data_IF_296034586733
#
_entry.id   IF_296034586733
#
_cell.length_a   1.000
_cell.length_b   1.000
_cell.length_c   1.000
_cell.angle_alpha   90.00
_cell.angle_beta   90.00
_cell.angle_gamma   90.00
#
_symmetry.space_group_name_H-M   'P 1'
#
loop_
_entity.id
_entity.type
_entity.pdbx_description
1 polymer ?
#
# COMPACT_ATOMS: atom_id res chain seq x y z
N UNK A 1 -18.00 51.86 14.43
CA UNK A 1 -19.10 51.02 15.08
C UNK A 1 -18.85 50.06 13.26
N UNK A 2 -18.13 49.35 13.57
CA UNK A 2 -17.84 48.17 12.55
C UNK A 2 -18.00 46.93 12.68
N UNK A 3 -18.96 45.97 12.37
CA UNK A 3 -19.41 44.91 12.99
C UNK A 3 -18.85 43.63 12.43
N UNK A 4 -18.08 42.76 13.00
CA UNK A 4 -17.18 41.83 12.79
C UNK A 4 -18.43 40.56 13.06
N UNK A 5 -18.59 39.98 11.95
CA UNK A 5 -19.57 39.11 12.01
C UNK A 5 -18.89 37.64 12.60
N UNK A 6 -18.96 37.08 13.98
CA UNK A 6 -18.62 36.00 14.58
C UNK A 6 -19.22 35.15 14.04
N UNK A 7 -17.64 33.81 13.16
CA UNK A 7 -18.14 33.07 12.39
C UNK A 7 -18.04 32.04 13.51
N UNK A 8 -19.32 31.58 13.84
CA UNK A 8 -20.44 30.62 14.49
C UNK A 8 -19.07 29.16 14.25
N UNK A 9 -18.64 28.45 15.31
CA UNK A 9 -18.04 27.39 15.77
C UNK A 9 -19.34 26.68 14.80
N UNK A 10 -18.72 25.44 13.09
CA UNK A 10 -19.70 24.92 13.25
C UNK A 10 -19.60 23.10 14.33
N UNK A 11 -20.93 22.86 15.12
CA UNK A 11 -21.20 21.88 16.27
C UNK A 11 -20.42 20.75 15.35
N UNK A 12 -20.28 19.90 16.13
CA UNK A 12 -19.83 18.51 15.43
C UNK A 12 -21.26 17.69 15.18
N UNK A 13 -21.87 17.58 14.29
CA UNK A 13 -23.23 16.72 14.71
C UNK A 13 -22.83 15.58 14.74
N UNK A 14 -23.07 15.02 15.68
CA UNK A 14 -22.94 13.80 16.26
C UNK A 14 -23.87 12.67 15.75
N UNK A 15 -23.18 11.78 14.67
CA UNK A 15 -24.10 11.41 13.86
C UNK A 15 -23.74 10.02 14.48
N UNK A 16 -24.33 9.03 13.92
CA UNK A 16 -24.06 7.72 14.66
C UNK A 16 -23.24 6.67 14.52
N UNK A 17 -21.86 6.67 15.27
CA UNK A 17 -21.00 6.17 15.26
C UNK A 17 -20.71 4.99 14.53
N UNK A 18 -20.73 4.76 13.33
CA UNK A 18 -21.05 3.48 12.68
C UNK A 18 -19.55 2.59 12.66
N UNK A 19 -19.79 1.75 13.55
CA UNK A 19 -18.73 0.64 13.97
C UNK A 19 -18.32 -0.09 12.53
N UNK A 20 -17.87 0.82 11.87
CA UNK A 20 -16.96 0.25 10.46
C UNK A 20 -16.37 -0.94 10.67
N UNK A 21 -15.66 -1.12 11.91
CA UNK A 21 -14.18 -2.04 12.19
C UNK A 21 -14.76 -3.42 12.10
N UNK A 22 -16.26 -3.56 12.15
CA UNK A 22 -16.73 -4.89 12.32
C UNK A 22 -16.71 -6.24 11.00
N UNK A 23 -17.50 -5.21 10.21
CA UNK A 23 -17.42 -5.93 8.73
C UNK A 23 -16.10 -6.29 8.37
N UNK A 24 -15.49 -5.37 8.40
CA UNK A 24 -14.22 -5.07 7.11
C UNK A 24 -13.12 -6.62 8.75
N UNK A 25 -12.86 -6.37 9.27
CA UNK A 25 -12.57 -7.52 10.25
C UNK A 25 -12.79 -8.67 10.39
N UNK A 26 -14.04 -9.05 10.27
CA UNK A 26 -14.65 -10.42 10.35
C UNK A 26 -14.67 -11.05 8.85
N UNK A 27 -14.63 -10.32 7.29
CA UNK A 27 -14.29 -10.70 6.36
C UNK A 27 -12.46 -10.69 5.96
N UNK A 28 -11.91 -10.19 6.59
CA UNK A 28 -10.44 -10.78 6.55
C UNK A 28 -10.06 -11.82 7.77
N UNK A 29 -10.91 -11.92 8.92
CA UNK A 29 -10.95 -13.15 9.77
C UNK A 29 -10.81 -13.85 9.13
N UNK A 30 -11.78 -13.94 7.82
CA UNK A 30 -13.12 -15.46 7.41
C UNK A 30 -11.84 -15.43 6.40
N UNK A 31 -11.20 -14.66 5.36
CA UNK A 31 -10.25 -14.93 4.21
C UNK A 31 -9.32 -15.72 4.81
N UNK A 32 -8.71 -15.06 6.26
CA UNK A 32 -7.07 -15.57 6.40
C UNK A 32 -7.47 -16.88 7.48
N UNK A 33 -9.13 -17.21 7.53
CA UNK A 33 -8.88 -18.73 8.58
C UNK A 33 -8.99 -20.11 6.87
N UNK A 34 -9.92 -19.59 5.79
CA UNK A 34 -10.04 -20.27 4.88
C UNK A 34 -8.79 -20.58 3.80
N UNK A 35 -8.03 -19.52 3.90
CA UNK A 35 -6.86 -19.11 3.35
C UNK A 35 -5.86 -20.33 3.98
N UNK A 36 -5.87 -20.02 5.70
CA UNK A 36 -4.49 -20.89 6.26
C UNK A 36 -4.96 -22.31 6.73
N UNK A 37 -6.52 -22.68 6.08
CA UNK A 37 -7.03 -24.23 6.22
C UNK A 37 -6.51 -24.63 4.51
N UNK A 38 -6.47 -23.66 3.48
CA UNK A 38 -6.34 -24.10 2.12
C UNK A 38 -5.08 -24.83 2.25
N UNK A 39 -4.22 -23.64 2.67
CA UNK A 39 -2.25 -23.88 2.66
C UNK A 39 -1.97 -25.21 3.16
N UNK A 40 -2.96 -25.26 4.78
CA UNK A 40 -2.31 -26.35 5.58
C UNK A 40 -2.76 -27.84 4.75
N UNK A 41 -4.08 -27.91 3.64
CA UNK A 41 -3.94 -28.88 2.92
C UNK A 41 -3.39 -29.40 1.35
N UNK A 42 -2.64 -27.99 0.86
CA UNK A 42 -2.00 -28.12 0.20
C UNK A 42 -0.09 -28.39 0.57
N UNK A 43 0.04 -28.06 1.88
CA UNK A 43 1.32 -28.53 2.28
C UNK A 43 1.25 -30.20 2.55
N UNK A 44 -0.06 -30.11 3.29
CA UNK A 44 -0.07 -31.93 3.31
C UNK A 44 0.11 -32.85 2.35
N UNK A 45 -0.15 -32.53 0.80
CA UNK A 45 -0.32 -32.98 -0.31
C UNK A 45 0.69 -32.90 -1.59
N UNK A 46 1.75 -32.33 -1.34
CA UNK A 46 2.17 -32.02 -1.58
C UNK A 46 3.88 -32.79 -1.60
N UNK A 47 4.16 -33.10 -2.59
CA UNK A 47 5.39 -34.21 -2.84
C UNK A 47 6.65 -33.26 -3.40
N UNK A 48 6.57 -32.16 -4.02
CA UNK A 48 7.45 -31.76 -4.81
C UNK A 48 8.23 -30.65 -3.37
N UNK A 49 9.69 -30.67 -3.21
CA UNK A 49 10.19 -29.74 -2.40
C UNK A 49 9.66 -28.01 -2.87
N UNK A 50 9.91 -28.10 -3.69
CA UNK A 50 9.61 -26.38 -4.29
C UNK A 50 8.14 -25.73 -3.85
N UNK A 51 6.93 -27.01 -4.61
CA UNK A 51 6.24 -26.47 -3.96
C UNK A 51 5.64 -26.51 -2.51
N UNK A 52 6.11 -27.70 -1.70
CA UNK A 52 6.64 -27.55 -0.51
C UNK A 52 7.21 -26.20 0.27
N UNK A 53 8.15 -25.60 0.08
CA UNK A 53 8.35 -24.35 0.44
C UNK A 53 7.32 -23.48 0.55
N UNK A 54 6.64 -23.25 -1.16
CA UNK A 54 6.07 -22.21 -1.01
C UNK A 54 4.49 -22.25 -0.05
N UNK A 55 4.65 -23.18 0.16
CA UNK A 55 2.93 -23.70 0.69
C UNK A 55 3.71 -23.44 2.27
N UNK A 56 4.63 -23.57 2.72
CA UNK A 56 5.40 -23.23 4.34
C UNK A 56 5.29 -21.33 4.25
N UNK A 57 5.63 -20.47 2.96
CA UNK A 57 5.59 -19.28 2.63
C UNK A 57 4.45 -18.55 2.83
N UNK A 58 3.44 -19.69 2.25
CA UNK A 58 2.23 -18.85 2.20
C UNK A 58 1.55 -19.22 3.65
N UNK A 59 1.40 -20.12 4.32
CA UNK A 59 0.87 -20.55 5.29
C UNK A 59 1.30 -19.62 6.54
N UNK A 60 2.67 -19.16 6.65
CA UNK A 60 3.17 -18.80 7.39
C UNK A 60 2.67 -16.78 7.25
N UNK A 61 2.21 -16.75 5.57
CA UNK A 61 1.97 -15.04 5.93
C UNK A 61 0.79 -15.07 7.03
N UNK A 62 -0.13 -16.02 6.41
CA UNK A 62 -1.89 -16.40 6.61
C UNK A 62 -1.48 -16.21 8.33
N UNK A 63 -1.18 -17.02 9.45
CA UNK A 63 -0.74 -17.10 10.30
C UNK A 63 -0.49 -15.58 10.86
N UNK A 64 1.08 -14.78 10.75
CA UNK A 64 1.05 -14.03 10.87
C UNK A 64 0.30 -12.95 10.70
N UNK A 65 -1.00 -12.84 9.24
CA UNK A 65 -1.84 -12.16 9.03
C UNK A 65 -3.29 -11.99 10.17
N UNK A 66 -3.17 -13.21 10.71
CA UNK A 66 -4.34 -13.60 11.72
C UNK A 66 -3.81 -13.41 12.85
N UNK A 67 -2.31 -12.91 13.13
CA UNK A 67 -1.86 -12.67 14.71
C UNK A 67 -1.58 -10.74 14.28
N UNK A 68 -1.39 -10.46 13.58
CA UNK A 68 -1.87 -8.86 13.38
C UNK A 68 -3.11 -8.39 13.04
N UNK A 69 -3.80 -9.26 12.46
CA UNK A 69 -5.33 -8.96 12.81
C UNK A 69 -5.93 -8.92 14.20
N UNK A 70 -5.27 -9.76 15.15
CA UNK A 70 -5.65 -10.00 15.95
C UNK A 70 -4.89 -8.83 17.61
N UNK A 71 -3.95 -8.69 16.89
CA UNK A 71 -3.25 -7.68 17.55
C UNK A 71 -4.13 -6.52 17.32
N UNK A 72 -4.19 -5.85 15.93
CA UNK A 72 -4.74 -4.90 15.72
C UNK A 72 -6.48 -4.58 16.63
N UNK A 73 -7.27 -5.60 16.36
CA UNK A 73 -8.77 -5.82 17.17
C UNK A 73 -8.71 -5.27 18.77
N UNK A 74 -7.67 -6.35 19.45
CA UNK A 74 -7.17 -6.52 20.90
C UNK A 74 -6.32 -5.41 21.29
N UNK A 75 -5.77 -4.35 20.55
CA UNK A 75 -4.68 -3.59 20.90
C UNK A 75 -5.38 -2.07 21.11
N UNK A 76 -7.02 -2.27 20.75
CA UNK A 76 -7.63 -0.89 21.02
C UNK A 76 -7.39 0.57 19.72
N UNK A 77 -8.06 -0.17 18.35
CA UNK A 77 -7.99 0.87 17.79
C UNK A 77 -8.37 2.03 18.34
N UNK A 78 -7.77 3.34 17.92
CA UNK A 78 -7.49 4.80 18.77
C UNK A 78 -9.19 5.02 17.51
N UNK A 79 -10.00 5.61 17.82
CA UNK A 79 -11.14 6.38 17.25
C UNK A 79 -10.78 7.61 17.21
N UNK A 80 -9.61 7.33 15.88
CA UNK A 80 -9.73 9.02 15.40
C UNK A 80 -10.75 9.87 14.67
N UNK A 81 -11.10 10.91 15.08
CA UNK A 81 -12.60 11.53 14.95
C UNK A 81 -12.35 12.58 13.72
N UNK A 82 -11.57 12.02 12.85
CA UNK A 82 -10.62 12.85 11.47
C UNK A 82 -10.67 11.56 10.55
N UNK A 83 -10.08 12.66 9.19
CA UNK A 83 -9.66 12.26 8.24
C UNK A 83 -8.42 11.05 8.36
N UNK A 84 -8.52 9.69 7.16
CA UNK A 84 -7.16 8.71 7.12
C UNK A 84 -6.12 9.32 6.90
N UNK A 85 -5.49 10.18 7.37
CA UNK A 85 -4.05 10.71 6.99
C UNK A 85 -2.98 9.59 7.28
N UNK A 86 -3.03 8.53 7.43
CA UNK A 86 -2.20 7.56 7.52
C UNK A 86 -1.07 6.96 6.16
N UNK A 87 -2.38 6.20 5.20
CA UNK A 87 -1.96 5.98 4.26
C UNK A 87 -2.05 7.42 3.15
N UNK A 88 -2.19 8.52 3.09
CA UNK A 88 -2.16 9.47 2.29
C UNK A 88 -0.49 9.81 2.55
N UNK A 89 -0.25 10.23 4.01
CA UNK A 89 1.11 10.40 4.37
C UNK A 89 2.11 8.84 4.34
N UNK A 90 1.81 7.57 3.99
CA UNK A 90 2.54 6.78 3.50
C UNK A 90 2.43 6.93 1.96
N UNK A 91 1.52 6.97 1.33
CA UNK A 91 1.58 7.22 0.29
C UNK A 91 2.70 8.00 -0.86
N UNK A 92 2.82 9.55 0.02
CA UNK A 92 3.35 10.59 -0.11
C UNK A 92 4.97 9.80 -0.53
N UNK A 93 5.31 9.90 1.23
CA UNK A 93 6.29 8.86 0.90
C UNK A 93 7.03 8.05 0.11
N UNK A 94 5.50 7.12 -0.18
CA UNK A 94 6.27 5.60 -1.26
C UNK A 94 6.79 6.49 -2.60
N UNK A 95 5.69 7.59 -2.72
CA UNK A 95 5.60 8.37 -4.14
C UNK A 95 7.22 8.81 -4.29
N UNK A 96 7.61 9.99 -3.18
CA UNK A 96 9.05 10.62 -3.34
C UNK A 96 10.67 9.41 -3.18
N UNK A 97 10.27 8.38 -2.72
CA UNK A 97 11.19 7.57 -2.65
C UNK A 97 11.30 6.70 -4.18
N UNK A 98 10.04 5.58 -4.54
CA UNK A 98 10.10 5.53 -6.06
C UNK A 98 9.86 6.45 -7.25
N UNK A 99 10.17 7.99 -6.71
CA UNK A 99 10.14 8.60 -8.11
C UNK A 99 11.43 9.15 -8.05
N UNK A 100 12.78 9.08 -6.99
CA UNK A 100 13.76 9.35 -7.00
C UNK A 100 14.02 7.87 -7.28
N UNK A 101 14.17 7.04 -7.43
CA UNK A 101 14.88 5.35 -7.53
C UNK A 101 13.83 5.46 -9.52
N UNK A 102 13.23 5.88 -9.96
CA UNK A 102 12.87 5.95 -11.29
C UNK A 102 13.53 7.09 -12.07
N UNK A 103 13.26 8.00 -11.74
CA UNK A 103 14.36 9.01 -12.09
C UNK A 103 15.99 8.98 -12.06
N UNK A 104 16.49 8.22 -11.42
CA UNK A 104 17.71 7.81 -11.33
C UNK A 104 18.19 6.69 -12.01
N UNK A 105 17.41 5.95 -12.39
CA UNK A 105 17.40 4.63 -13.15
C UNK A 105 16.97 5.30 -14.70
N UNK A 106 16.62 6.37 -14.81
CA UNK A 106 16.15 6.83 -16.15
C UNK A 106 17.82 7.53 -16.77
N UNK A 107 18.28 8.40 -15.66
CA UNK A 107 19.38 8.74 -15.52
C UNK A 107 20.84 8.48 -16.28
N UNK A 108 20.39 7.09 -15.46
CA UNK A 108 21.58 6.19 -15.76
C UNK A 108 21.23 5.46 -17.28
N UNK A 109 20.47 5.47 -17.60
CA UNK A 109 19.51 4.35 -19.15
C UNK A 109 20.22 5.67 -19.87
N UNK A 110 20.19 7.57 -19.63
CA UNK A 110 19.95 7.79 -20.75
C UNK A 110 21.92 8.28 -21.09
N UNK A 111 22.91 7.92 -20.10
CA UNK A 111 24.11 8.29 -19.61
C UNK A 111 24.69 7.13 -20.14
N UNK A 112 23.76 6.05 -20.51
CA UNK A 112 24.79 4.19 -21.55
C UNK A 112 24.22 5.08 -23.02
N UNK A 113 23.17 5.68 -23.23
CA UNK A 113 23.08 6.21 -24.30
C UNK A 113 24.48 7.72 -25.08
N UNK A 114 24.75 7.91 -23.98
CA UNK A 114 25.81 9.24 -24.03
C UNK A 114 27.30 8.90 -23.93
N UNK A 115 27.56 8.04 -23.38
CA UNK A 115 28.84 7.50 -23.53
C UNK A 115 28.78 5.63 -23.19
N UNK A 116 28.37 5.36 -24.35
CA UNK A 116 28.50 3.73 -24.41
C UNK A 116 29.32 3.05 -23.96
N UNK A 117 30.92 3.88 -24.51
CA UNK A 117 32.07 2.70 -23.99
C UNK A 117 32.40 2.84 -22.56
N UNK A 118 31.85 3.75 -21.68
CA UNK A 118 32.38 3.76 -20.25
C UNK A 118 30.69 3.44 -19.55
N UNK A 119 29.84 3.20 -19.77
CA UNK A 119 28.53 2.63 -18.95
C UNK A 119 28.13 2.29 -19.76
N UNK A 120 28.75 1.00 -20.07
CA UNK A 120 27.99 -0.88 -20.63
C UNK A 120 28.77 -1.52 -19.54
N UNK A 121 28.45 -2.31 -18.57
CA UNK A 121 28.92 -3.09 -17.64
C UNK A 121 28.60 -4.25 -18.71
N UNK A 122 29.44 -5.02 -19.16
CA UNK A 122 29.29 -6.31 -20.02
C UNK A 122 29.46 -7.69 -19.25
N UNK A 123 29.78 -7.17 -17.72
CA UNK A 123 29.99 -8.20 -16.78
C UNK A 123 28.67 -8.22 -15.67
N UNK A 124 27.80 -7.26 -15.79
CA UNK A 124 26.44 -7.35 -14.92
C UNK A 124 25.18 -7.41 -15.98
N UNK A 125 24.54 -8.56 -16.15
CA UNK A 125 23.70 -8.88 -16.95
C UNK A 125 22.27 -8.38 -16.64
N UNK A 126 22.53 -7.72 -15.19
CA UNK A 126 21.50 -6.99 -14.73
C UNK A 126 21.17 -5.12 -14.79
N UNK A 127 22.30 -4.56 -15.33
CA UNK A 127 22.23 -3.34 -15.57
C UNK A 127 22.41 -3.01 -17.04
N UNK A 128 21.69 -4.28 -17.72
CA UNK A 128 21.80 -3.50 -19.39
C UNK A 128 20.84 -2.65 -19.82
N UNK A 129 21.05 -2.31 -20.72
CA UNK A 129 19.85 -1.11 -21.17
C UNK A 129 19.03 -1.84 -21.50
N UNK A 130 18.56 -2.53 -22.46
CA UNK A 130 17.48 -3.68 -23.02
C UNK A 130 16.43 -3.99 -21.45
N UNK A 131 17.23 -4.33 -20.16
CA UNK A 131 16.62 -4.98 -19.05
C UNK A 131 16.09 -3.85 -18.20
N UNK A 132 17.17 -2.79 -18.00
CA UNK A 132 16.86 -1.30 -17.25
C UNK A 132 15.63 -0.49 -17.99
N UNK A 133 15.55 -0.16 -19.62
CA UNK A 133 14.60 0.34 -19.73
C UNK A 133 13.19 -0.18 -19.35
N UNK A 134 12.52 -1.44 -19.20
CA UNK A 134 11.14 -1.57 -18.87
C UNK A 134 10.91 -1.34 -17.42
N UNK A 135 12.32 -1.50 -16.63
CA UNK A 135 12.75 -1.67 -15.48
C UNK A 135 12.34 0.27 -14.95
N UNK A 136 12.58 1.12 -15.48
CA UNK A 136 12.70 2.64 -15.62
C UNK A 136 10.78 3.28 -15.90
N UNK A 137 10.47 2.59 -17.12
CA UNK A 137 9.13 3.05 -17.31
C UNK A 137 8.31 2.37 -16.41
N UNK A 138 8.09 0.78 -15.97
CA UNK A 138 7.38 0.57 -15.17
C UNK A 138 7.59 1.21 -13.82
N UNK A 139 8.85 1.61 -13.12
CA UNK A 139 9.31 2.54 -12.17
C UNK A 139 8.72 3.77 -11.55
N UNK A 140 8.39 4.48 -13.26
CA UNK A 140 7.91 5.70 -12.75
C UNK A 140 6.59 5.90 -13.54
N UNK A 141 6.12 4.78 -13.95
CA UNK A 141 4.96 4.98 -14.62
C UNK A 141 3.85 4.16 -13.27
N UNK A 142 4.04 3.24 -12.94
CA UNK A 142 3.03 2.22 -11.40
C UNK A 142 3.61 2.77 -10.39
N UNK A 143 4.78 2.70 -10.18
CA UNK A 143 5.69 3.11 -9.10
C UNK A 143 5.71 4.33 -8.20
N UNK A 144 6.07 5.41 -9.12
CA UNK A 144 6.14 7.03 -8.61
C UNK A 144 4.85 7.06 -9.27
N UNK A 145 3.84 6.93 -10.30
CA UNK A 145 2.96 7.39 -10.74
C UNK A 145 1.71 7.16 -10.34
N UNK A 146 1.70 6.08 -9.57
CA UNK A 146 0.09 5.00 -9.59
C UNK A 146 -0.06 5.46 -7.84
N UNK A 147 1.47 5.32 -7.06
CA UNK A 147 1.49 5.78 -5.47
C UNK A 147 0.98 7.43 -5.64
N UNK A 148 1.46 8.41 -6.61
CA UNK A 148 0.77 9.37 -6.57
C UNK A 148 -0.44 9.68 -6.95
N UNK A 149 -0.99 9.15 -7.66
CA UNK A 149 -2.69 8.87 -8.00
C UNK A 149 -3.41 8.52 -6.90
N UNK A 150 -2.77 7.33 -5.89
CA UNK A 150 -3.51 6.92 -5.35
C UNK A 150 -3.58 7.77 -3.82
N UNK A 151 -2.26 8.50 -3.12
CA UNK A 151 -2.54 9.33 -2.04
C UNK A 151 -3.24 10.57 -2.60
N UNK A 152 -3.58 11.23 -3.75
CA UNK A 152 -3.72 12.45 -4.00
C UNK A 152 -5.75 11.92 -4.35
N UNK A 153 -6.00 10.75 -4.92
CA UNK A 153 -7.09 10.17 -4.54
C UNK A 153 -8.00 9.84 -3.00
N UNK A 154 -6.79 9.60 -2.34
CA UNK A 154 -7.72 9.18 -0.92
C UNK A 154 -7.70 10.73 -0.11
N UNK A 155 -6.67 11.33 -0.28
CA UNK A 155 -7.05 12.73 0.00
C UNK A 155 -8.08 13.74 -0.71
N UNK A 156 -8.29 13.59 -2.11
CA UNK A 156 -9.30 14.14 -2.39
C UNK A 156 -10.59 13.70 -2.07
N UNK A 157 -11.27 12.73 -2.40
CA UNK A 157 -12.44 12.15 -2.26
C UNK A 157 -12.81 12.35 -0.46
N UNK A 158 -11.70 12.51 0.49
CA UNK A 158 -12.12 12.83 1.99
C UNK A 158 -12.84 13.98 2.20
N UNK A 159 -12.19 14.91 1.60
CA UNK A 159 -11.96 16.28 1.49
C UNK A 159 -13.33 16.94 0.55
N UNK A 160 -13.99 16.16 -0.54
CA UNK A 160 -14.82 16.41 -1.15
C UNK A 160 -16.16 16.03 -0.74
N UNK A 161 -15.88 14.69 -0.35
CA UNK A 161 -17.33 14.05 0.45
C UNK A 161 -17.57 14.48 1.98
N UNK A 162 -16.84 14.75 2.41
CA UNK A 162 -16.55 15.43 3.93
C UNK A 162 -16.82 14.49 4.69
N UNK A 163 -15.89 12.66 4.55
CA UNK A 163 -16.14 11.27 4.89
C UNK A 163 -15.04 10.92 4.81
N UNK A 164 -14.37 9.90 6.07
CA UNK A 164 -13.96 9.02 6.14
C UNK A 164 -13.35 8.41 5.36
N UNK A 165 -12.20 8.01 4.80
CA UNK A 165 -11.30 6.34 4.68
C UNK A 165 -12.82 5.36 4.98
N UNK A 166 -13.27 4.88 3.94
CA UNK A 166 -14.13 3.64 3.64
C UNK A 166 -13.37 2.44 4.11
N UNK A 167 -13.90 1.35 5.32
CA UNK A 167 -13.04 0.44 4.95
C UNK A 167 -11.81 0.04 5.70
N UNK A 168 -11.44 1.24 6.83
CA UNK A 168 -10.24 1.03 7.47
C UNK A 168 -8.90 0.70 7.11
N UNK A 169 -9.07 -0.62 7.06
CA UNK A 169 -7.83 -1.27 6.59
C UNK A 169 -7.64 -1.66 4.63
N UNK A 170 -9.03 -1.67 4.31
CA UNK A 170 -8.80 -1.58 3.20
C UNK A 170 -7.95 -0.84 2.29
N UNK A 171 -8.11 0.88 2.57
CA UNK A 171 -6.80 1.51 1.95
C UNK A 171 -5.54 0.77 2.11
N UNK A 172 -4.96 0.52 3.59
CA UNK A 172 -3.50 0.06 3.50
C UNK A 172 -3.28 -1.40 2.81
N UNK A 173 -4.73 -2.28 2.59
CA UNK A 173 -4.25 -3.37 2.01
C UNK A 173 -3.73 -2.86 0.31
N UNK A 174 -4.31 -2.16 -0.12
CA UNK A 174 -4.14 -1.27 -1.87
C UNK A 174 -3.14 -0.79 -1.61
N UNK A 175 -2.47 -0.14 -0.06
CA UNK A 175 -0.75 0.43 -0.63
C UNK A 175 -0.09 -0.77 -0.52
N UNK A 176 0.01 -1.56 0.35
CA UNK A 176 0.83 -3.13 0.54
C UNK A 176 0.57 -3.97 -0.91
N UNK A 177 -0.52 -3.89 -1.26
CA UNK A 177 -0.83 -4.74 -2.21
C UNK A 177 -0.08 -4.46 -3.90
#
# INVERSE_FOLDING_TARGET
MTNTPSAGTPSPATGPSASTGGFDSTLIAAFLAIGSIFWIFVAARTTDPLMQAHSFVFLSAFILGGFALGWHLYGGGAKSDGYEMGVVKAGVFASMFWGIAGFLVGLIIALQLAYPNLLYFENLPWLNFGRLRPLHTSAVIFAFGGNVLMATSFYVVQRTCRARLYGGLAPWFVFWG
#
